data_IF_751911216129
#
_entry.id   IF_751911216129
#
_cell.length_a   1.000
_cell.length_b   1.000
_cell.length_c   1.000
_cell.angle_alpha   90.00
_cell.angle_beta   90.00
_cell.angle_gamma   90.00
#
_symmetry.space_group_name_H-M   'P 1'
#
loop_
_entity.id
_entity.type
_entity.pdbx_description
1 polymer ?
#
# COMPACT_ATOMS: atom_id res chain seq x y z
N UNK A 1 -9.26 -10.43 -5.19
CA UNK A 1 -9.43 -10.14 -3.70
C UNK A 1 -10.18 -11.83 -3.83
N UNK A 2 -9.36 -12.57 -2.75
CA UNK A 2 -9.97 -13.87 -2.59
C UNK A 2 -10.77 -13.86 -0.99
N UNK A 3 -11.59 -15.19 -0.92
CA UNK A 3 -12.21 -15.40 0.49
C UNK A 3 -11.75 -15.10 1.56
N UNK A 4 -9.84 -15.19 2.34
CA UNK A 4 -9.32 -15.34 3.12
C UNK A 4 -9.49 -13.69 3.22
N UNK A 5 -9.18 -13.20 2.21
CA UNK A 5 -8.80 -11.55 2.16
C UNK A 5 -9.94 -10.81 3.21
N UNK A 6 -11.23 -11.51 2.37
CA UNK A 6 -12.25 -11.06 2.84
C UNK A 6 -12.63 -10.93 4.73
N UNK A 7 -12.77 -12.20 4.70
CA UNK A 7 -12.93 -12.63 5.89
C UNK A 7 -12.17 -11.92 7.09
N UNK A 8 -10.74 -11.39 6.56
CA UNK A 8 -9.87 -10.83 7.12
C UNK A 8 -9.95 -9.56 7.36
N UNK A 9 -10.92 -8.88 6.90
CA UNK A 9 -11.22 -7.21 6.62
C UNK A 9 -12.30 -7.43 7.91
N UNK A 10 -13.40 -8.47 7.46
CA UNK A 10 -14.34 -7.98 8.88
C UNK A 10 -13.79 -8.85 10.20
N UNK A 11 -12.92 -9.84 10.13
CA UNK A 11 -12.19 -10.11 11.16
C UNK A 11 -11.61 -8.72 12.25
N UNK A 12 -10.84 -7.89 11.02
CA UNK A 12 -10.50 -6.37 11.87
C UNK A 12 -11.01 -5.81 12.51
N UNK A 13 -12.02 -5.93 11.39
CA UNK A 13 -13.33 -4.78 11.82
C UNK A 13 -14.28 -4.88 12.86
N UNK A 14 -14.47 -6.07 12.96
CA UNK A 14 -15.07 -6.35 14.37
C UNK A 14 -14.33 -6.20 15.58
N UNK A 15 -13.22 -6.48 15.50
CA UNK A 15 -12.25 -7.02 16.79
C UNK A 15 -11.15 -5.54 17.16
N UNK A 16 -11.41 -4.32 15.89
CA UNK A 16 -10.82 -3.05 16.48
C UNK A 16 -9.32 -3.34 15.62
N UNK A 17 -8.79 -4.50 14.83
CA UNK A 17 -7.51 -4.32 14.54
C UNK A 17 -7.25 -3.61 13.73
N UNK A 18 -5.70 -3.11 13.25
CA UNK A 18 -5.40 -2.76 12.09
C UNK A 18 -5.61 -3.37 10.80
N UNK A 19 -6.27 -3.16 9.57
CA UNK A 19 -6.14 -3.73 8.44
C UNK A 19 -4.78 -4.42 8.26
N UNK A 20 -4.69 -6.14 7.14
CA UNK A 20 -3.47 -6.45 7.09
C UNK A 20 -2.70 -5.68 6.21
N UNK A 21 -3.48 -5.10 5.36
CA UNK A 21 -2.82 -3.65 3.88
C UNK A 21 -4.00 -2.71 4.99
N UNK A 22 -2.31 -1.44 4.89
CA UNK A 22 -2.55 -0.31 5.41
C UNK A 22 -3.06 0.72 4.22
N UNK A 23 -3.76 1.82 3.79
CA UNK A 23 -3.76 2.58 3.00
C UNK A 23 -2.58 3.48 2.26
N UNK A 24 -1.30 3.49 2.87
CA UNK A 24 -0.09 4.12 2.00
C UNK A 24 0.38 2.82 1.19
N UNK A 25 0.44 1.78 1.70
CA UNK A 25 0.51 0.44 0.71
C UNK A 25 -0.24 0.20 -0.29
N UNK A 26 -1.36 0.69 -0.22
CA UNK A 26 -2.66 0.56 -1.19
C UNK A 26 -2.03 1.43 -2.22
N UNK A 27 -1.87 2.94 -1.81
CA UNK A 27 -1.36 4.17 -2.19
C UNK A 27 -0.05 3.72 -3.41
N UNK A 28 0.47 3.05 -2.87
CA UNK A 28 1.94 2.67 -3.18
C UNK A 28 1.88 1.80 -4.80
N UNK A 29 0.88 1.08 -4.37
CA UNK A 29 0.52 0.13 -5.49
C UNK A 29 0.05 0.54 -6.73
N UNK A 30 -0.96 1.32 -6.36
CA UNK A 30 -1.82 2.01 -6.90
C UNK A 30 -0.99 3.55 -7.73
N UNK A 31 -0.23 3.71 -7.19
CA UNK A 31 0.61 4.80 -8.42
C UNK A 31 1.55 3.91 -9.43
N UNK A 32 1.47 2.75 -9.46
CA UNK A 32 2.20 1.96 -10.90
C UNK A 32 1.34 2.65 -11.66
N UNK A 33 0.53 2.78 -11.65
CA UNK A 33 -0.29 2.76 -13.44
C UNK A 33 -0.29 4.08 -13.79
N UNK A 34 -0.31 5.24 -13.03
CA UNK A 34 0.37 6.69 -13.52
C UNK A 34 1.42 6.52 -13.72
N UNK A 35 2.84 5.64 -12.55
CA UNK A 35 4.45 6.34 -12.77
C UNK A 35 4.48 5.08 -14.43
N UNK A 36 4.00 3.83 -14.76
CA UNK A 36 4.30 3.36 -15.93
C UNK A 36 3.81 4.11 -16.67
N UNK A 37 2.98 5.01 -17.17
CA UNK A 37 2.86 5.88 -17.73
C UNK A 37 3.31 6.60 -18.71
N UNK A 38 3.98 7.53 -17.34
CA UNK A 38 4.75 8.38 -17.29
C UNK A 38 6.49 7.69 -17.81
N UNK A 39 6.63 6.58 -17.31
CA UNK A 39 7.71 6.47 -18.26
C UNK A 39 7.47 6.15 -19.65
N UNK A 40 6.44 5.24 -19.98
CA UNK A 40 6.29 4.74 -21.73
C UNK A 40 6.60 6.19 -21.90
N UNK A 41 5.99 7.56 -21.72
CA UNK A 41 6.24 9.01 -22.19
C UNK A 41 7.60 9.11 -22.43
N UNK A 42 8.27 8.76 -21.69
CA UNK A 42 9.86 8.89 -21.24
C UNK A 42 10.82 7.96 -22.12
N UNK A 43 9.98 7.08 -23.16
CA UNK A 43 10.78 6.12 -23.73
C UNK A 43 11.46 4.83 -22.48
N UNK A 44 10.73 4.36 -21.83
CA UNK A 44 11.23 3.91 -20.57
C UNK A 44 12.12 4.26 -19.61
N UNK A 45 12.19 5.55 -19.26
CA UNK A 45 13.01 6.41 -18.16
C UNK A 45 12.41 5.58 -16.94
N UNK A 46 13.52 5.65 -15.64
CA UNK A 46 12.94 5.28 -14.61
C UNK A 46 11.85 6.57 -13.60
N UNK A 47 11.23 6.32 -13.19
CA UNK A 47 10.47 6.74 -12.35
C UNK A 47 10.52 7.14 -10.78
N UNK A 48 10.31 7.80 -10.21
CA UNK A 48 10.56 8.17 -8.35
C UNK A 48 8.87 7.49 -8.15
N UNK A 49 9.36 6.85 -7.37
CA UNK A 49 7.85 6.29 -6.21
C UNK A 49 7.55 7.41 -5.26
N UNK A 50 6.56 8.42 -4.85
CA UNK A 50 6.14 9.15 -3.91
C UNK A 50 6.28 8.40 -2.49
N UNK A 51 6.74 9.12 -1.93
CA UNK A 51 6.82 8.97 -0.41
C UNK A 51 5.31 8.98 0.45
N UNK A 52 4.68 7.94 0.24
CA UNK A 52 3.28 8.13 0.84
C UNK A 52 3.35 8.47 2.70
N UNK A 53 4.17 7.78 2.73
CA UNK A 53 5.01 7.78 4.63
C UNK A 53 4.93 9.13 4.89
N UNK A 54 5.57 9.62 4.35
CA UNK A 54 6.86 11.04 4.69
C UNK A 54 7.02 10.54 6.17
N UNK A 55 8.55 9.47 5.17
CA UNK A 55 9.37 9.16 6.41
C UNK A 55 9.10 8.51 7.67
N UNK A 56 7.56 7.74 7.66
CA UNK A 56 7.18 6.94 8.47
C UNK A 56 7.53 5.86 8.30
N UNK A 57 8.05 4.86 7.47
CA UNK A 57 7.92 3.47 7.07
C UNK A 57 7.74 2.43 8.26
N UNK A 58 9.20 2.92 8.82
CA UNK A 58 9.81 1.81 10.30
C UNK A 58 8.38 1.64 11.02
N UNK A 59 7.49 3.04 11.79
CA UNK A 59 6.33 2.97 12.69
C UNK A 59 5.22 2.08 12.09
N UNK A 60 5.37 2.40 10.58
CA UNK A 60 4.07 1.35 10.59
C UNK A 60 3.87 -0.06 10.60
N UNK A 61 5.78 -0.42 10.27
CA UNK A 61 5.81 -2.03 10.31
C UNK A 61 5.89 -2.57 11.84
N UNK A 62 6.32 -1.72 12.80
CA UNK A 62 6.14 -1.46 14.02
C UNK A 62 4.40 -2.10 14.62
N UNK A 63 3.57 -0.85 14.27
CA UNK A 63 2.39 -1.09 14.54
C UNK A 63 1.72 -2.81 13.87
N UNK A 64 2.07 -3.54 12.85
CA UNK A 64 1.55 -4.36 12.15
C UNK A 64 1.99 -5.56 12.74
N UNK A 65 3.20 -5.68 13.39
CA UNK A 65 3.95 -6.88 13.89
C UNK A 65 4.12 -7.10 15.15
N UNK A 66 3.21 -6.26 16.30
CA UNK A 66 3.08 -6.08 17.98
C UNK A 66 1.59 -6.20 18.08
#
# INVERSE_FOLDING_TARGET
MDGIMMYRIVECLQSGLPLDQNLYEGCFWSAVTELSGKSIDQEGAPQKFPDFTRGKLEKYYTFKYH
#
